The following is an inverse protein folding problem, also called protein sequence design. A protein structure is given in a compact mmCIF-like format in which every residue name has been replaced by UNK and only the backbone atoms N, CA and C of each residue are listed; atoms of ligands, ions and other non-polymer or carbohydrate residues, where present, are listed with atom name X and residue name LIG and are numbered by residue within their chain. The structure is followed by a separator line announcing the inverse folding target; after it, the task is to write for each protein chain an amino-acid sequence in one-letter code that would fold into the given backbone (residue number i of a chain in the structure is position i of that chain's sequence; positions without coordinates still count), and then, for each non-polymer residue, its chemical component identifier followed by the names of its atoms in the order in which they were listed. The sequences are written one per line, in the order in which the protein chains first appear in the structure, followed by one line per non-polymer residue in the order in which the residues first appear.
data_IF_034333857867
#
_entry.id   IF_034333857867
#
_cell.length_a   1.000
_cell.length_b   1.000
_cell.length_c   1.000
_cell.angle_alpha   90.00
_cell.angle_beta   90.00
_cell.angle_gamma   90.00
#
_symmetry.space_group_name_H-M   'P 1'
#
loop_
_entity.id
_entity.type
_entity.pdbx_description
1 polymer ?
#
# COMPACT_ATOMS: atom_id res chain seq x y z
N UNK A 1 27.64 9.06 -8.09
CA UNK A 1 27.68 8.65 -9.77
C UNK A 1 26.22 7.82 -9.89
N UNK A 2 26.28 7.00 -8.91
CA UNK A 2 24.57 6.31 -8.82
C UNK A 2 23.84 7.65 -8.34
N UNK A 3 23.17 8.48 -7.55
CA UNK A 3 22.34 9.29 -7.18
C UNK A 3 22.09 10.33 -8.54
N UNK A 4 23.31 10.77 -9.36
CA UNK A 4 23.02 11.39 -10.11
C UNK A 4 22.59 11.16 -11.30
N UNK A 5 23.00 9.41 -11.66
CA UNK A 5 22.07 8.34 -12.88
C UNK A 5 21.00 8.77 -12.37
N UNK A 6 20.24 8.29 -11.05
CA UNK A 6 18.70 8.45 -11.19
C UNK A 6 18.05 9.26 -10.82
N UNK A 7 18.76 10.73 -10.28
CA UNK A 7 18.87 11.55 -10.75
C UNK A 7 18.41 12.50 -11.92
N UNK A 8 18.81 11.67 -13.12
CA UNK A 8 18.95 12.22 -14.53
C UNK A 8 17.59 11.24 -15.00
N UNK A 9 17.44 10.45 -14.50
CA UNK A 9 16.54 8.86 -14.98
C UNK A 9 15.09 9.74 -14.11
N UNK A 10 14.78 10.18 -13.07
CA UNK A 10 13.81 10.31 -12.50
C UNK A 10 13.15 11.99 -13.25
N UNK A 11 14.42 12.43 -13.54
CA UNK A 11 13.67 13.94 -14.77
C UNK A 11 13.34 13.40 -15.77
N UNK A 12 14.09 12.44 -16.92
CA UNK A 12 13.64 11.85 -18.15
C UNK A 12 11.70 11.16 -18.07
N UNK A 13 11.87 10.69 -16.64
CA UNK A 13 10.22 10.35 -16.26
C UNK A 13 9.51 11.39 -16.35
N UNK A 14 9.91 12.49 -15.52
CA UNK A 14 9.12 13.50 -15.12
C UNK A 14 8.86 14.34 -17.20
N UNK A 15 9.93 14.53 -18.06
CA UNK A 15 9.55 14.61 -18.95
C UNK A 15 8.50 13.93 -19.91
N UNK A 16 8.34 12.58 -20.15
CA UNK A 16 7.41 11.38 -20.27
C UNK A 16 6.25 11.47 -19.78
N UNK A 17 6.19 12.09 -18.71
CA UNK A 17 4.46 11.93 -17.99
C UNK A 17 3.90 13.46 -18.16
N UNK A 18 4.89 14.76 -18.56
CA UNK A 18 4.41 15.86 -19.21
C UNK A 18 4.52 15.57 -20.65
N UNK A 19 4.85 15.31 -21.56
CA UNK A 19 4.84 15.26 -22.87
C UNK A 19 3.70 13.77 -22.73
N UNK A 20 3.14 12.69 -22.27
CA UNK A 20 1.83 11.98 -21.99
C UNK A 20 0.80 12.83 -21.77
N UNK A 21 1.12 13.64 -20.68
CA UNK A 21 -0.10 14.57 -20.40
C UNK A 21 -0.83 15.66 -21.00
N UNK A 22 0.69 16.37 -21.84
CA UNK A 22 -0.20 17.11 -23.02
C UNK A 22 -0.62 16.32 -24.40
N UNK A 23 -0.40 15.14 -24.46
CA UNK A 23 -0.82 14.35 -25.41
C UNK A 23 -2.23 14.03 -24.96
N UNK A 24 -2.59 13.60 -24.11
CA UNK A 24 -3.70 13.62 -23.45
C UNK A 24 -4.69 14.81 -23.38
N UNK A 25 -4.14 15.98 -22.82
CA UNK A 25 -4.91 17.41 -23.13
C UNK A 25 -5.30 17.95 -24.59
N UNK A 26 -4.34 17.32 -25.65
CA UNK A 26 -4.71 17.51 -27.36
C UNK A 26 -5.53 16.83 -27.48
N UNK A 27 -5.55 15.51 -27.02
CA UNK A 27 -6.71 14.59 -27.36
C UNK A 27 -8.05 14.54 -26.72
N UNK A 28 -8.21 15.30 -25.57
CA UNK A 28 -9.33 15.44 -25.02
C UNK A 28 -10.01 17.22 -25.91
N UNK A 29 -8.86 17.89 -26.07
CA UNK A 29 -9.63 19.12 -26.99
C UNK A 29 -9.77 18.70 -28.49
N UNK A 30 -9.46 17.88 -29.15
CA UNK A 30 -9.56 17.13 -30.44
C UNK A 30 -11.16 16.54 -30.78
N UNK A 31 -10.90 15.90 -29.11
CA UNK A 31 -12.67 15.12 -28.92
C UNK A 31 -13.20 15.94 -29.19
N UNK A 32 -13.56 16.99 -27.67
CA UNK A 32 -14.53 18.11 -27.91
C UNK A 32 -14.81 18.49 -28.87
N UNK A 33 -13.69 19.36 -29.81
CA UNK A 33 -14.18 19.61 -30.76
C UNK A 33 -14.83 18.99 -32.04
N UNK A 34 -14.53 17.36 -32.20
CA UNK A 34 -15.35 16.82 -33.39
C UNK A 34 -16.57 16.86 -32.79
N UNK A 35 -16.77 16.81 -31.64
CA UNK A 35 -18.65 17.24 -30.69
C UNK A 35 -19.23 18.33 -31.83
N UNK A 36 -18.50 19.12 -31.09
CA UNK A 36 -19.08 20.82 -31.38
C UNK A 36 -19.12 21.02 -32.82
N UNK A 37 -18.30 20.28 -33.50
CA UNK A 37 -18.58 20.73 -35.28
C UNK A 37 -19.65 19.68 -35.75
N UNK A 38 -20.38 18.99 -34.73
CA UNK A 38 -21.36 18.12 -35.99
C UNK A 38 -21.50 16.90 -36.11
N UNK A 39 -20.88 16.35 -34.87
CA UNK A 39 -20.61 14.90 -34.92
C UNK A 39 -19.42 14.09 -35.60
N UNK A 40 -18.43 14.87 -35.97
CA UNK A 40 -17.27 14.75 -36.95
C UNK A 40 -16.61 13.08 -35.96
N UNK A 41 -17.35 11.77 -36.38
CA UNK A 41 -16.49 10.54 -36.23
C UNK A 41 -15.06 10.69 -35.94
N UNK A 42 -14.58 10.98 -37.14
CA UNK A 42 -13.26 10.67 -37.22
C UNK A 42 -12.22 11.95 -36.60
N UNK A 43 -12.27 12.82 -35.96
CA UNK A 43 -12.01 13.86 -34.89
C UNK A 43 -12.15 13.53 -33.39
N UNK A 44 -13.54 12.64 -33.41
CA UNK A 44 -13.87 12.12 -31.58
C UNK A 44 -12.64 10.95 -31.78
N UNK A 45 -12.51 10.16 -32.87
CA UNK A 45 -11.47 8.87 -32.71
C UNK A 45 -10.42 8.94 -32.50
N UNK A 46 -9.82 10.28 -33.48
CA UNK A 46 -8.52 10.73 -32.80
C UNK A 46 -8.15 10.99 -31.99
N UNK A 47 -8.95 11.84 -30.77
CA UNK A 47 -8.99 12.39 -29.81
C UNK A 47 -8.85 11.39 -28.62
N UNK A 48 -9.82 10.22 -29.24
CA UNK A 48 -9.56 9.54 -27.91
C UNK A 48 -8.62 8.26 -28.18
N UNK A 49 -7.98 7.88 -29.23
CA UNK A 49 -6.40 7.50 -29.66
C UNK A 49 -5.39 8.24 -28.69
N UNK A 50 -5.68 9.96 -28.90
CA UNK A 50 -4.12 10.17 -28.32
C UNK A 50 -4.80 10.66 -26.72
N UNK A 51 -5.70 10.50 -26.71
CA UNK A 51 -6.15 10.49 -24.89
C UNK A 51 -5.18 8.80 -24.41
N UNK A 52 -5.68 7.52 -24.96
CA UNK A 52 -5.14 6.38 -24.74
C UNK A 52 -3.93 6.71 -24.95
N UNK A 53 -3.24 7.06 -25.43
CA UNK A 53 -2.01 6.89 -25.98
C UNK A 53 -0.85 7.82 -24.79
N UNK A 54 -1.23 9.20 -24.60
CA UNK A 54 -0.95 9.51 -23.50
C UNK A 54 -1.09 9.04 -22.46
N UNK A 55 -2.30 8.43 -21.35
CA UNK A 55 -2.21 8.15 -20.52
C UNK A 55 -1.25 6.49 -20.27
N UNK A 56 -1.52 5.64 -21.54
CA UNK A 56 0.07 4.90 -21.72
C UNK A 56 0.95 5.34 -21.15
N UNK A 57 1.21 6.44 -21.93
CA UNK A 57 2.94 6.91 -21.88
C UNK A 57 3.21 7.38 -20.39
N UNK A 58 1.97 7.87 -19.84
CA UNK A 58 2.23 8.50 -18.42
C UNK A 58 2.35 6.97 -17.39
N UNK A 59 1.58 6.15 -17.66
CA UNK A 59 2.02 4.83 -16.83
C UNK A 59 2.86 4.43 -17.14
N UNK A 60 3.47 4.10 -18.42
CA UNK A 60 4.90 2.98 -18.17
C UNK A 60 5.77 4.24 -17.82
N UNK A 61 6.01 5.47 -18.29
CA UNK A 61 7.08 6.29 -17.05
C UNK A 61 6.69 6.69 -16.00
N UNK A 62 5.94 6.66 -15.29
CA UNK A 62 5.48 6.19 -13.79
C UNK A 62 6.02 4.73 -12.82
N UNK A 63 5.77 3.90 -13.58
CA UNK A 63 6.04 2.28 -13.68
C UNK A 63 7.51 2.28 -13.84
N UNK A 64 8.27 2.75 -14.83
CA UNK A 64 9.97 2.77 -14.77
C UNK A 64 10.51 3.30 -13.87
N UNK A 65 10.33 4.25 -13.12
CA UNK A 65 10.60 5.33 -12.98
C UNK A 65 10.81 4.88 -11.09
N UNK A 66 9.53 3.89 -11.42
CA UNK A 66 9.48 3.62 -9.87
C UNK A 66 10.05 2.28 -9.22
N UNK A 67 10.69 1.29 -10.70
CA UNK A 67 11.12 0.07 -10.79
C UNK A 67 12.77 0.65 -10.74
N UNK A 68 13.16 1.68 -11.40
CA UNK A 68 14.44 1.75 -11.30
C UNK A 68 14.81 2.55 -9.79
N UNK A 69 13.96 3.48 -8.98
CA UNK A 69 14.07 3.93 -7.69
C UNK A 69 14.38 2.82 -7.12
N UNK A 70 13.57 1.66 -7.13
CA UNK A 70 13.52 0.86 -6.06
C UNK A 70 14.71 -0.14 -6.37
N UNK A 71 15.11 -0.78 -7.80
CA UNK A 71 16.44 -1.41 -7.77
C UNK A 71 17.40 -0.61 -7.23
N UNK A 72 17.53 0.66 -7.11
CA UNK A 72 18.68 1.49 -6.75
C UNK A 72 18.74 1.58 -5.35
N UNK A 73 17.33 2.26 -4.42
CA UNK A 73 17.68 2.39 -3.43
C UNK A 73 16.95 1.34 -2.19
N UNK A 74 16.12 0.46 -2.42
CA UNK A 74 15.46 -0.48 -1.84
C UNK A 74 16.32 -1.25 -1.41
N UNK A 75 17.52 -1.86 -2.07
CA UNK A 75 18.48 -2.98 -0.90
C UNK A 75 19.56 -2.81 -0.26
N UNK A 76 19.75 -1.13 -0.39
CA UNK A 76 20.58 0.07 0.33
C UNK A 76 19.74 -0.39 1.91
N UNK A 77 18.52 0.07 1.56
CA UNK A 77 17.59 0.78 3.04
C UNK A 77 17.15 -0.58 3.67
N UNK A 78 16.28 -1.79 3.01
CA UNK A 78 16.55 -2.85 3.31
C UNK A 78 17.53 -3.49 4.20
N UNK A 79 18.68 -3.36 3.22
CA UNK A 79 19.93 -4.32 3.59
C UNK A 79 20.27 -3.70 4.85
N UNK A 80 19.85 -2.40 5.57
CA UNK A 80 20.20 -1.81 6.34
C UNK A 80 19.73 -2.11 8.03
N UNK A 81 18.63 -3.06 7.38
CA UNK A 81 17.28 -3.73 8.27
C UNK A 81 17.61 -4.89 8.88
N UNK A 82 17.38 -5.50 7.83
CA UNK A 82 17.48 -7.10 7.14
C UNK A 82 18.48 -7.92 7.45
N UNK A 83 18.37 -9.31 7.26
CA UNK A 83 19.42 -10.12 7.11
C UNK A 83 18.97 -10.80 5.75
N UNK A 84 19.96 -12.02 5.54
CA UNK A 84 19.52 -13.08 5.04
C UNK A 84 18.35 -12.21 3.67
N UNK A 85 18.38 -11.09 3.20
CA UNK A 85 17.46 -10.99 2.08
C UNK A 85 17.17 -11.73 0.73
N UNK A 86 15.74 -11.87 0.51
CA UNK A 86 15.25 -12.27 -0.28
C UNK A 86 14.29 -11.70 -1.27
N UNK A 87 14.45 -11.16 -2.29
CA UNK A 87 13.63 -10.57 -3.06
C UNK A 87 13.15 -11.61 -4.54
N UNK A 88 11.46 -11.14 -4.46
CA UNK A 88 11.02 -11.89 -5.73
C UNK A 88 9.95 -11.01 -5.98
N UNK A 89 10.06 -10.20 -7.43
CA UNK A 89 8.83 -9.45 -7.87
C UNK A 89 7.51 -9.77 -8.42
N UNK A 90 7.82 -10.94 -8.23
CA UNK A 90 6.46 -11.81 -9.11
C UNK A 90 5.95 -12.61 -8.03
N UNK A 91 6.52 -12.76 -6.78
CA UNK A 91 6.23 -13.40 -5.55
C UNK A 91 4.66 -13.85 -5.15
N UNK A 92 3.74 -14.60 -5.08
CA UNK A 92 3.11 -14.00 -3.75
C UNK A 92 2.95 -13.55 -2.43
N UNK A 93 1.83 -13.14 -2.69
CA UNK A 93 1.43 -12.17 -1.57
C UNK A 93 1.21 -12.94 -0.21
N UNK A 94 1.68 -11.94 0.69
CA UNK A 94 1.07 -12.15 1.97
C UNK A 94 -0.16 -13.33 2.19
N UNK A 95 -0.63 -14.09 2.49
CA UNK A 95 -1.59 -14.28 2.97
C UNK A 95 -2.76 -13.25 3.66
N UNK A 96 -3.24 -13.01 2.94
CA UNK A 96 -4.64 -11.66 3.66
C UNK A 96 -5.97 -12.23 4.49
N UNK A 97 -5.86 -13.63 3.99
CA UNK A 97 -7.28 -14.66 4.51
C UNK A 97 -7.04 -15.20 5.93
N UNK A 98 -5.98 -15.08 6.68
CA UNK A 98 -5.30 -15.66 7.28
C UNK A 98 -5.22 -14.78 8.66
N UNK A 99 -6.09 -13.59 8.33
CA UNK A 99 -5.70 -11.97 9.10
C UNK A 99 -7.32 -11.98 9.11
N UNK A 100 -7.61 -11.49 10.61
CA UNK A 100 -9.24 -10.80 11.41
C UNK A 100 -9.14 -9.37 10.87
N UNK A 101 -7.93 -8.37 9.85
CA UNK A 101 -7.76 -7.20 9.82
C UNK A 101 -9.13 -6.64 8.86
N UNK A 102 -9.61 -6.16 9.20
CA UNK A 102 -10.72 -5.72 8.10
C UNK A 102 -10.92 -5.19 7.08
N UNK A 103 -10.78 -5.54 5.95
CA UNK A 103 -10.46 -5.22 4.42
C UNK A 103 -11.71 -4.80 3.27
N UNK A 104 -11.80 -3.59 2.82
CA UNK A 104 -12.85 -3.59 1.95
C UNK A 104 -13.25 -4.40 1.00
N UNK A 105 -14.61 -5.11 0.64
CA UNK A 105 -14.78 -5.71 -0.14
C UNK A 105 -14.20 -5.48 -1.87
N UNK A 106 -14.05 -6.82 -1.99
CA UNK A 106 -12.34 -6.67 -3.02
C UNK A 106 -13.33 -8.54 -4.30
N UNK A 107 -12.43 -8.19 -5.44
CA UNK A 107 -12.36 -9.45 -6.55
C UNK A 107 -11.57 -9.94 -6.65
N UNK A 108 -10.58 -9.26 -6.76
CA UNK A 108 -9.33 -9.49 -7.16
C UNK A 108 -8.11 -8.84 -6.12
N UNK A 109 -7.27 -9.59 -5.72
CA UNK A 109 -6.02 -9.30 -4.48
C UNK A 109 -4.49 -9.45 -5.26
N UNK A 110 -3.99 -8.72 -5.82
CA UNK A 110 -2.57 -8.32 -6.30
C UNK A 110 -1.33 -8.08 -5.05
N UNK A 111 0.01 -8.25 -5.62
CA UNK A 111 0.50 -7.85 -4.73
C UNK A 111 1.77 -7.45 -5.48
N UNK A 112 2.82 -6.94 -5.22
CA UNK A 112 4.21 -6.27 -5.36
C UNK A 112 5.43 -6.37 -4.77
N UNK A 113 6.89 -6.23 -5.09
CA UNK A 113 7.52 -6.09 -4.28
C UNK A 113 7.87 -7.13 -2.67
N UNK A 114 8.00 -8.07 -3.04
CA UNK A 114 7.75 -9.01 -2.18
C UNK A 114 9.59 -9.25 -1.53
N UNK A 115 9.40 -8.76 -0.76
CA UNK A 115 10.73 -9.06 0.10
C UNK A 115 10.59 -10.17 1.30
N UNK A 116 11.67 -10.91 1.64
CA UNK A 116 11.91 -11.82 3.03
C UNK A 116 12.67 -11.56 3.39
N UNK A 117 13.31 -11.52 4.85
CA UNK A 117 14.54 -11.32 5.40
C UNK A 117 14.32 -11.66 6.86
N UNK A 118 15.42 -11.43 7.81
CA UNK A 118 15.69 -11.75 9.32
C UNK A 118 15.55 -10.22 9.37
N UNK A 119 14.78 -10.14 10.73
CA UNK A 119 14.56 -8.60 11.44
C UNK A 119 14.79 -8.93 13.02
N UNK A 120 16.13 -9.37 13.37
CA UNK A 120 16.67 -9.58 14.77
C UNK A 120 16.35 -10.54 15.20
N UNK A 121 16.49 -11.87 14.62
CA UNK A 121 16.26 -13.31 14.46
C UNK A 121 14.89 -13.59 13.98
N UNK A 122 14.25 -12.60 13.87
CA UNK A 122 12.62 -12.87 13.08
C UNK A 122 12.08 -13.01 11.89
N UNK A 123 11.84 -14.21 11.40
CA UNK A 123 11.31 -14.30 9.99
C UNK A 123 10.09 -13.14 9.89
N UNK A 124 11.13 -12.20 8.73
CA UNK A 124 9.99 -11.11 8.31
C UNK A 124 9.73 -11.09 6.52
N UNK A 125 8.54 -11.03 6.25
CA UNK A 125 8.45 -10.52 4.80
C UNK A 125 7.70 -9.39 4.93
N UNK A 126 7.76 -8.28 4.03
CA UNK A 126 6.63 -7.23 3.65
C UNK A 126 6.44 -7.14 1.64
N UNK A 127 5.40 -6.63 1.49
CA UNK A 127 5.10 -6.62 0.25
C UNK A 127 4.08 -5.32 0.12
N UNK A 128 3.87 -5.03 -1.06
CA UNK A 128 2.92 -3.80 -1.55
C UNK A 128 1.00 -5.08 -1.95
N UNK A 129 0.07 -4.65 -1.14
CA UNK A 129 -1.20 -5.45 -1.21
C UNK A 129 -2.48 -4.44 -2.14
N UNK A 130 -2.78 -4.63 -3.29
CA UNK A 130 -3.67 -3.94 -4.21
C UNK A 130 -4.97 -4.89 -4.32
N UNK A 131 -6.16 -4.21 -3.77
CA UNK A 131 -7.82 -4.90 -3.56
C UNK A 131 -8.09 -4.23 -5.04
N UNK A 132 -8.78 -4.81 -5.55
CA UNK A 132 -9.64 -3.89 -6.98
C UNK A 132 -11.07 -5.27 -6.42
N UNK A 133 -12.14 -4.07 -6.87
CA UNK A 133 -13.52 -4.23 -7.40
C UNK A 133 -13.62 -4.29 -8.64
N UNK A 134 -14.10 -5.58 -9.21
CA UNK A 134 -14.35 -5.84 -11.05
C UNK A 134 -15.79 -5.88 -10.97
N UNK A 135 -16.75 -4.86 -11.16
CA UNK A 135 -18.24 -5.06 -11.48
C UNK A 135 -18.31 -5.33 -12.87
N UNK A 136 -18.92 -5.95 -13.41
CA UNK A 136 -19.76 -6.30 -14.73
C UNK A 136 -21.26 -6.16 -14.52
N UNK A 137 -21.64 -5.25 -15.53
CA UNK A 137 -22.82 -5.16 -15.98
C UNK A 137 -22.99 -4.89 -17.72
N UNK A 138 -24.64 -5.08 -17.98
CA UNK A 138 -24.98 -5.12 -18.67
C UNK A 138 -24.65 -3.71 -19.81
N UNK A 139 -24.36 -3.76 -20.84
CA UNK A 139 -24.67 -1.98 -21.72
C UNK A 139 -26.23 -2.31 -21.68
N UNK A 140 -26.56 -1.12 -21.63
CA UNK A 140 -28.46 -0.96 -21.65
C UNK A 140 -28.68 -1.42 -23.39
N UNK A 141 -27.63 -0.39 -24.25
CA UNK A 141 -28.09 -0.38 -25.68
C UNK A 141 -26.91 -1.56 -26.65
N UNK A 142 -26.71 -2.06 -25.82
CA UNK A 142 -25.71 -3.18 -27.18
C UNK A 142 -25.86 -4.49 -26.91
N UNK A 143 -25.99 -4.39 -25.02
CA UNK A 143 -26.12 -6.05 -24.99
C UNK A 143 -25.04 -6.34 -24.30
N UNK A 144 -23.62 -5.79 -24.56
CA UNK A 144 -22.34 -6.67 -24.23
C UNK A 144 -22.58 -6.47 -22.74
N UNK A 145 -21.51 -6.73 -22.17
CA UNK A 145 -21.13 -6.60 -20.47
C UNK A 145 -19.94 -5.87 -20.84
N UNK A 146 -20.08 -4.72 -19.80
CA UNK A 146 -19.02 -3.70 -19.72
C UNK A 146 -18.26 -4.15 -18.30
N UNK A 147 -16.93 -3.73 -18.38
CA UNK A 147 -16.44 -4.38 -16.81
C UNK A 147 -15.86 -2.84 -16.41
N UNK A 148 -16.06 -2.88 -14.99
CA UNK A 148 -15.50 -1.31 -14.16
C UNK A 148 -14.45 -2.20 -13.50
N UNK A 149 -13.23 -1.64 -13.45
CA UNK A 149 -11.91 -1.48 -12.47
C UNK A 149 -12.10 -0.72 -11.39
N UNK A 150 -12.39 -1.12 -10.12
CA UNK A 150 -12.20 -0.13 -8.96
C UNK A 150 -11.08 -0.53 -8.02
N UNK A 151 -9.82 0.73 -8.09
CA UNK A 151 -8.87 0.09 -6.85
C UNK A 151 -9.50 0.45 -5.86
N UNK A 152 -9.83 -0.67 -4.77
CA UNK A 152 -10.21 -0.04 -3.35
C UNK A 152 -9.29 0.08 -2.24
N UNK A 153 -8.19 -0.97 -2.27
CA UNK A 153 -7.08 -0.36 -1.50
C UNK A 153 -6.03 -0.85 -1.82
N UNK A 154 -4.83 -0.09 -2.04
CA UNK A 154 -3.14 0.31 -1.71
C UNK A 154 -2.70 0.22 -0.14
N UNK A 155 -2.12 -0.77 0.14
CA UNK A 155 -1.49 -0.59 1.61
C UNK A 155 -0.03 -1.14 1.26
N UNK A 156 1.03 -1.50 2.00
CA UNK A 156 1.88 -1.72 2.78
C UNK A 156 2.09 -2.93 3.93
N UNK A 157 2.07 -3.80 3.87
CA UNK A 157 2.31 -5.02 4.45
C UNK A 157 3.18 -5.82 4.75
N UNK A 158 3.26 -6.07 6.39
CA UNK A 158 4.37 -7.11 6.47
C UNK A 158 4.22 -7.59 7.68
N UNK A 159 4.63 -9.30 7.14
CA UNK A 159 4.30 -10.40 7.99
C UNK A 159 5.65 -10.81 9.27
N UNK A 160 5.37 -10.67 10.26
CA UNK A 160 7.03 -10.96 10.94
C UNK A 160 6.26 -12.33 11.77
N UNK A 161 7.32 -13.09 11.94
CA UNK A 161 6.82 -14.21 12.95
C UNK A 161 7.67 -13.92 14.18
N UNK A 162 7.20 -14.06 15.12
CA UNK A 162 7.57 -13.92 16.44
C UNK A 162 8.52 -15.01 17.30
N UNK A 163 8.07 -16.05 16.18
CA UNK A 163 9.13 -16.90 17.04
C UNK A 163 8.51 -17.83 18.28
N UNK A 164 6.98 -17.87 18.81
CA UNK A 164 6.90 -18.55 19.70
C UNK A 164 4.98 -17.82 19.44
N UNK A 165 4.36 -18.64 20.01
CA UNK A 165 2.69 -19.07 20.52
C UNK A 165 2.46 -17.78 21.55
N UNK A 166 0.88 -17.29 20.90
CA UNK A 166 0.33 -16.70 22.00
C UNK A 166 -0.96 -16.92 22.13
N UNK A 167 -1.46 -16.37 23.66
CA UNK A 167 -2.86 -17.22 24.46
C UNK A 167 -3.78 -16.75 23.79
N UNK A 168 -3.81 -16.10 23.09
CA UNK A 168 -5.25 -15.31 22.45
C UNK A 168 -5.04 -14.24 20.91
N UNK A 169 -5.35 -14.78 20.06
CA UNK A 169 -5.24 -13.58 19.09
C UNK A 169 -5.68 -12.25 18.89
N UNK A 170 -5.46 -11.24 18.65
CA UNK A 170 -5.73 -10.09 18.79
C UNK A 170 -5.82 -9.29 17.40
N UNK A 171 -6.51 -8.27 17.04
CA UNK A 171 -6.75 -7.39 15.88
C UNK A 171 -7.28 -5.74 16.09
N UNK A 172 -6.34 -5.08 15.96
CA UNK A 172 -6.26 -3.52 15.99
C UNK A 172 -6.59 -2.80 15.02
N UNK A 173 -7.58 -2.25 14.86
CA UNK A 173 -7.98 -1.43 13.40
C UNK A 173 -8.34 0.16 13.69
N UNK A 174 -7.81 1.19 12.83
CA UNK A 174 -8.78 2.30 13.45
C UNK A 174 -10.10 2.67 13.18
N UNK A 175 -10.48 3.23 14.41
CA UNK A 175 -12.34 3.60 14.37
C UNK A 175 -12.80 4.15 13.34
N UNK A 176 -13.51 3.79 13.08
CA UNK A 176 -14.45 4.39 11.94
C UNK A 176 -16.05 4.93 12.66
N UNK A 177 -16.58 6.23 11.73
CA UNK A 177 -17.58 6.30 12.50
C UNK A 177 -18.87 5.61 11.90
N UNK A 178 -18.69 4.74 10.89
CA UNK A 178 -19.51 4.09 10.22
C UNK A 178 -19.95 2.62 10.58
N UNK A 179 -18.49 2.20 11.07
CA UNK A 179 -18.01 0.65 11.40
C UNK A 179 -18.79 0.58 13.12
N UNK A 180 -20.00 0.00 13.34
CA UNK A 180 -20.37 -0.26 14.39
C UNK A 180 -20.21 -1.91 15.28
N UNK A 181 -18.68 -2.03 15.13
CA UNK A 181 -18.39 -3.52 15.64
C UNK A 181 -18.38 -3.41 17.08
N UNK A 182 -18.38 -4.58 17.47
CA UNK A 182 -18.61 -4.66 19.19
C UNK A 182 -16.68 -5.02 19.15
N UNK A 183 -16.13 -4.07 20.51
CA UNK A 183 -14.64 -3.78 20.39
C UNK A 183 -15.10 -4.05 22.38
N UNK A 184 -13.28 -4.47 22.29
CA UNK A 184 -13.14 -4.55 23.87
C UNK A 184 -12.52 -3.26 23.82
N UNK A 185 -12.76 -2.71 25.48
CA UNK A 185 -12.45 -1.27 25.83
C UNK A 185 -11.36 -1.88 26.53
N UNK A 186 -10.11 -1.01 26.43
CA UNK A 186 -9.06 -1.26 27.30
C UNK A 186 -8.51 -0.72 28.53
N UNK A 187 -9.75 0.46 29.15
CA UNK A 187 -9.97 1.37 29.93
C UNK A 187 -8.66 2.52 29.61
N UNK A 188 -8.04 2.42 28.20
CA UNK A 188 -7.02 3.37 27.58
C UNK A 188 -7.96 4.46 27.32
N UNK A 189 -8.53 5.60 27.62
CA UNK A 189 -9.84 6.32 27.39
C UNK A 189 -8.62 6.77 25.34
N UNK A 190 -7.28 7.30 25.44
CA UNK A 190 -7.05 7.62 24.21
C UNK A 190 -6.68 6.21 22.96
N UNK A 191 -6.37 5.04 23.40
CA UNK A 191 -6.38 4.36 22.58
C UNK A 191 -8.25 3.68 22.33
N UNK A 192 -8.82 3.71 22.73
CA UNK A 192 -10.06 3.25 22.87
C UNK A 192 -11.17 4.67 21.62
N UNK A 193 -10.62 5.52 21.71
CA UNK A 193 -11.12 6.45 20.85
C UNK A 193 -10.21 6.54 19.39
N UNK A 194 -9.34 5.97 19.55
CA UNK A 194 -8.44 6.16 17.78
C UNK A 194 -8.87 4.59 17.30
N UNK A 195 -8.66 3.67 17.83
CA UNK A 195 -8.85 2.04 17.45
C UNK A 195 -10.02 1.19 18.32
N UNK A 196 -10.41 0.50 17.16
CA UNK A 196 -11.20 -1.04 18.12
C UNK A 196 -10.55 -1.89 18.57
N UNK A 197 -10.39 -2.79 19.15
CA UNK A 197 -9.75 -4.12 19.81
C UNK A 197 -10.93 -5.33 19.45
N UNK A 198 -10.28 -6.25 18.47
CA UNK A 198 -11.31 -7.29 18.81
C UNK A 198 -10.16 -8.76 19.03
N UNK A 199 -10.72 -9.57 19.80
CA UNK A 199 -10.07 -10.89 20.18
C UNK A 199 -11.00 -11.99 20.41
N UNK A 200 -11.00 -13.20 20.80
CA UNK A 200 -11.71 -14.35 21.55
C UNK A 200 -11.95 -14.27 22.85
N UNK A 201 -10.72 -13.64 23.27
CA UNK A 201 -10.35 -13.89 24.95
C UNK A 201 -9.65 -12.60 25.19
N UNK A 202 -10.92 -11.64 25.80
CA UNK A 202 -10.52 -9.97 26.49
C UNK A 202 -9.37 -9.91 27.52
N UNK A 203 -9.45 -11.14 28.45
CA UNK A 203 -8.34 -10.93 29.81
C UNK A 203 -6.92 -11.23 28.92
N UNK A 204 -7.08 -12.36 28.21
CA UNK A 204 -5.60 -12.72 27.21
C UNK A 204 -5.07 -11.09 26.05
N UNK A 205 -5.78 -10.70 25.46
CA UNK A 205 -5.76 -9.02 24.80
C UNK A 205 -5.44 -7.99 25.77
N UNK A 206 -5.67 -8.60 26.83
CA UNK A 206 -5.73 -7.25 27.76
C UNK A 206 -3.97 -7.26 28.39
N UNK A 207 -3.96 -8.43 28.59
CA UNK A 207 -2.66 -8.56 29.24
C UNK A 207 -1.57 -8.65 27.86
N UNK A 208 -1.84 -8.68 26.94
CA UNK A 208 -0.52 -8.72 25.40
C UNK A 208 -0.65 -7.22 25.46
N UNK A 209 -1.71 -6.10 25.54
CA UNK A 209 -2.12 -5.04 25.49
C UNK A 209 -1.68 -4.02 26.86
N UNK A 210 -0.27 -4.33 27.37
CA UNK A 210 -0.19 -2.95 28.27
C UNK A 210 -0.26 -1.91 28.17
N UNK A 211 -0.44 -1.24 29.15
CA UNK A 211 -0.57 0.13 29.37
C UNK A 211 0.64 1.10 28.36
N UNK A 212 1.85 0.66 28.61
CA UNK A 212 2.96 0.80 28.10
C UNK A 212 2.97 0.45 26.60
N UNK A 213 2.83 -0.94 25.94
CA UNK A 213 2.68 -1.15 24.81
C UNK A 213 1.49 -0.66 23.93
N UNK A 214 0.15 0.00 24.56
CA UNK A 214 -0.72 1.10 24.02
C UNK A 214 -0.18 2.62 23.95
N UNK A 215 0.39 2.77 24.41
CA UNK A 215 1.09 4.18 24.54
C UNK A 215 1.92 4.27 23.35
N UNK A 216 2.77 3.10 23.05
CA UNK A 216 4.03 2.74 22.04
C UNK A 216 3.51 2.60 20.53
N UNK A 217 2.41 2.00 20.56
CA UNK A 217 1.21 1.89 19.11
C UNK A 217 0.55 3.68 19.02
N UNK A 218 -0.17 4.26 19.99
CA UNK A 218 -0.72 5.73 20.17
C UNK A 218 0.96 6.90 19.61
N UNK A 219 1.48 6.53 19.80
CA UNK A 219 3.15 7.08 19.18
C UNK A 219 3.38 6.86 18.09
N UNK A 220 2.96 5.35 17.54
CA UNK A 220 3.90 4.93 16.26
C UNK A 220 2.05 5.77 15.30
N UNK A 221 0.82 5.84 15.49
CA UNK A 221 -0.27 6.36 14.82
C UNK A 221 0.01 7.60 14.76
N UNK A 222 0.92 8.73 15.72
CA UNK A 222 0.86 9.91 15.11
C UNK A 222 2.37 9.84 13.53
N UNK A 223 3.08 9.14 13.60
CA UNK A 223 3.88 9.19 12.75
C UNK A 223 3.53 7.84 11.51
N UNK A 224 2.83 7.58 11.19
CA UNK A 224 2.32 6.74 10.36
C UNK A 224 1.84 7.27 9.06
N UNK A 225 2.11 7.26 8.14
CA UNK A 225 1.74 7.66 7.04
C UNK A 225 0.40 7.28 6.39
N UNK A 226 -0.59 6.22 6.71
CA UNK A 226 -1.76 6.38 7.07
C UNK A 226 -2.29 5.70 7.80
N UNK A 227 -3.55 4.96 7.53
CA UNK A 227 -4.01 4.04 8.70
C UNK A 227 -3.84 2.78 8.86
N UNK A 228 -3.52 2.49 9.96
CA UNK A 228 -2.94 0.97 10.28
C UNK A 228 -3.92 0.08 10.73
N UNK A 229 -3.23 -1.58 10.46
CA UNK A 229 -4.18 -2.17 11.45
C UNK A 229 -2.99 -3.39 12.03
N UNK A 230 -2.90 -3.84 12.83
CA UNK A 230 -2.46 -4.92 13.50
C UNK A 230 -3.35 -6.30 13.45
N UNK A 231 -2.80 -7.44 13.70
CA UNK A 231 -3.32 -8.50 13.82
C UNK A 231 -2.21 -9.56 14.27
N UNK A 232 -2.24 -9.78 15.70
CA UNK A 232 -1.38 -10.76 16.21
C UNK A 232 -1.90 -12.32 16.27
N UNK A 233 -1.68 -13.23 15.48
CA UNK A 233 -2.82 -14.74 15.71
C UNK A 233 -1.89 -15.46 17.07
N UNK A 234 -2.87 -16.43 17.34
CA UNK A 234 -2.19 -17.78 18.17
C UNK A 234 -0.76 -18.01 17.90
N UNK A 235 -0.77 -18.42 16.78
CA UNK A 235 0.71 -19.11 16.06
C UNK A 235 2.13 -18.51 16.15
N UNK A 236 1.50 -16.85 16.42
CA UNK A 236 2.56 -15.49 17.15
C UNK A 236 3.19 -15.19 15.55
N UNK A 237 2.12 -14.96 14.65
CA UNK A 237 2.10 -14.09 12.89
C UNK A 237 1.57 -13.10 13.51
N UNK A 238 2.50 -12.38 13.19
CA UNK A 238 1.85 -10.63 13.78
C UNK A 238 1.76 -10.04 12.47
N UNK A 239 0.62 -9.66 11.89
CA UNK A 239 0.60 -8.59 10.79
C UNK A 239 0.54 -7.29 10.57
N UNK A 240 0.93 -6.79 9.71
CA UNK A 240 0.98 -4.90 10.12
C UNK A 240 0.13 -4.30 8.62
N UNK A 241 -0.81 -3.95 8.42
CA UNK A 241 -1.17 -3.46 7.21
C UNK A 241 -1.41 -1.62 7.47
N UNK A 242 -0.20 -1.17 6.31
CA UNK A 242 -0.95 0.21 6.58
C UNK A 242 -1.17 0.68 4.82
N UNK A 243 -2.52 1.44 5.51
CA UNK A 243 -3.63 1.79 4.25
C UNK A 243 -3.07 3.29 3.79
N UNK A 244 -2.30 3.79 3.05
CA UNK A 244 -1.66 4.78 2.88
C UNK A 244 -2.11 5.06 1.17
N UNK A 245 -2.79 4.14 0.24
CA UNK A 245 -2.70 4.72 -0.91
C UNK A 245 -1.58 4.45 -1.66
N UNK A 246 -0.40 3.93 -1.18
CA UNK A 246 0.49 3.86 -1.81
C UNK A 246 1.40 2.41 -1.55
N UNK A 247 2.02 1.81 -2.28
CA UNK A 247 3.15 0.98 -1.77
C UNK A 247 4.57 0.85 -0.82
N UNK A 248 5.09 -0.05 -0.71
CA UNK A 248 6.14 -0.32 -0.41
C UNK A 248 7.40 0.66 -1.52
N UNK A 249 7.94 1.55 -1.41
CA UNK A 249 9.10 2.05 -1.74
C UNK A 249 8.23 2.85 -3.26
N UNK A 250 7.02 3.14 -3.26
CA UNK A 250 6.37 3.99 -4.01
C UNK A 250 7.03 5.59 -4.23
N UNK A 251 7.26 6.23 -5.25
CA UNK A 251 7.87 7.29 -5.57
C UNK A 251 6.79 8.26 -6.01
N UNK A 252 5.66 8.30 -5.40
CA UNK A 252 4.86 9.23 -5.43
C UNK A 252 4.28 9.81 -7.00
N UNK A 253 4.46 10.91 -6.30
CA UNK A 253 4.22 11.95 -7.84
C UNK A 253 5.71 12.51 -8.38
N UNK A 254 6.89 11.96 -7.64
CA UNK A 254 8.38 11.86 -8.42
C UNK A 254 8.67 13.11 -8.44
N UNK A 255 8.05 14.30 -7.15
CA UNK A 255 8.74 15.49 -7.67
C UNK A 255 9.85 14.89 -5.92
N UNK A 256 10.47 14.39 -5.56
CA UNK A 256 11.36 14.46 -4.49
C UNK A 256 12.69 13.83 -5.26
N UNK A 257 13.80 14.17 -4.36
CA UNK A 257 15.26 14.02 -4.70
C UNK A 257 15.07 12.07 -4.34
N UNK A 258 16.38 11.66 -4.57
CA UNK A 258 17.20 10.33 -4.51
C UNK A 258 17.25 10.47 -3.00
N UNK A 259 17.97 11.22 -2.51
CA UNK A 259 18.28 11.37 -0.55
C UNK A 259 16.63 12.04 -0.07
N UNK A 260 15.48 12.39 -0.65
CA UNK A 260 14.46 12.46 0.39
C UNK A 260 14.00 10.86 -0.21
N UNK A 261 13.96 10.37 -1.00
CA UNK A 261 13.32 9.24 -1.37
C UNK A 261 13.87 7.80 -0.14
N UNK A 262 15.28 8.41 -0.06
CA UNK A 262 15.68 7.18 0.84
C UNK A 262 15.40 7.22 2.49
N UNK A 263 15.43 8.65 2.62
CA UNK A 263 14.81 8.82 3.98
C UNK A 263 13.68 8.59 4.48
N UNK A 264 12.88 8.78 3.02
CA UNK A 264 11.33 8.75 3.42
C UNK A 264 11.23 6.66 3.42
N UNK A 265 12.01 5.97 2.74
CA UNK A 265 11.43 4.60 2.76
C UNK A 265 12.49 4.18 3.73
N UNK A 266 13.33 4.66 4.57
CA UNK A 266 14.13 4.35 5.46
C UNK A 266 13.09 4.76 6.70
N UNK A 267 12.24 5.92 7.00
CA UNK A 267 11.08 5.94 7.67
C UNK A 267 10.11 5.05 7.62
N UNK A 268 9.51 5.15 6.70
CA UNK A 268 8.50 4.21 6.45
C UNK A 268 8.89 2.60 7.21
N UNK A 269 9.83 2.22 7.02
CA UNK A 269 10.72 0.66 6.91
C UNK A 269 10.69 0.44 8.53
N UNK A 270 11.15 2.09 8.98
CA UNK A 270 11.68 1.99 10.40
C UNK A 270 10.19 1.75 11.16
N UNK A 271 9.03 2.40 10.76
CA UNK A 271 8.09 1.94 11.63
C UNK A 271 7.57 1.39 11.68
N UNK A 272 7.71 0.20 10.53
CA UNK A 272 7.41 -1.32 10.92
C UNK A 272 7.80 -1.75 11.67
N UNK A 273 9.16 -1.48 11.73
CA UNK A 273 10.33 -2.38 13.03
C UNK A 273 9.72 -1.68 13.97
N UNK A 274 9.76 -0.53 14.23
CA UNK A 274 9.43 -0.22 15.57
C UNK A 274 7.91 -0.62 16.29
N UNK A 275 7.13 -1.22 14.99
CA UNK A 275 5.82 -2.05 15.77
C UNK A 275 6.02 -3.26 16.02
N UNK A 276 6.55 -3.98 15.37
CA UNK A 276 7.83 -5.34 15.88
C UNK A 276 8.00 -5.04 16.98
N UNK A 277 8.81 -4.42 16.94
CA UNK A 277 9.43 -3.91 18.87
C UNK A 277 8.55 -3.70 19.96
N UNK A 278 7.39 -3.75 19.37
CA UNK A 278 6.11 -3.32 20.24
C UNK A 278 5.51 -4.92 20.84
N UNK A 279 5.37 -5.31 20.02
CA UNK A 279 5.29 -7.03 20.12
C UNK A 279 5.84 -8.30 20.19
N UNK A 280 7.36 -7.95 20.31
CA UNK A 280 8.65 -8.71 20.76
C UNK A 280 8.11 -8.44 21.94
N UNK A 281 8.51 -9.89 22.69
CA UNK A 281 8.43 -9.92 24.06
C UNK A 281 7.53 -10.26 24.71
N UNK A 282 5.90 -10.26 23.73
CA UNK A 282 4.87 -10.52 23.75
C UNK A 282 4.82 -11.98 24.87
#
# INVERSE_FOLDING_TARGET
MADEELSQQLRKSKCGRLGGMLLSLSGGVIAAAGVIQGGSIALIVLGAVLLALGQAVQGRSKAQAGQQAFDAIAPEIVGAVFENIQTNPIAPILDTKDTNIPLPGHTHCSGSGYIRGTYRGLTTELCTIRLTEVNEFPREETGLWEKSECEVYVGQWLLCKLGRDVSTWLTIWPREKLLRSKTIQTGNAAFDRRFHLSSDDEASALRILTPGRMERILALADSCAGKFSVNLNRDGRLYLAVHSGRGFFDIGKGHETPAQLRRRFAQELKWFTDMIDVFDGV
#
